data_IF_680464172341
#
_entry.id   IF_680464172341
#
_cell.length_a   1.000
_cell.length_b   1.000
_cell.length_c   1.000
_cell.angle_alpha   90.00
_cell.angle_beta   90.00
_cell.angle_gamma   90.00
#
_symmetry.space_group_name_H-M   'P 1'
#
loop_
_entity.id
_entity.type
_entity.pdbx_description
1 polymer ?
#
# COMPACT_ATOMS: atom_id res chain seq x y z
N UNK A 1 -15.95 32.23 2.49
CA UNK A 1 -15.42 32.40 0.67
C UNK A 1 -14.33 32.46 0.53
N UNK A 2 -13.46 31.59 0.03
CA UNK A 2 -12.54 31.12 -0.37
C UNK A 2 -11.99 32.04 -1.29
N UNK A 3 -10.60 32.98 -0.77
CA UNK A 3 -10.09 33.91 -2.09
C UNK A 3 -9.86 33.31 -3.02
N UNK A 4 -9.76 34.05 -4.67
CA UNK A 4 -9.17 33.19 -5.57
C UNK A 4 -8.00 32.76 -5.31
N UNK A 5 -6.94 33.03 -4.77
CA UNK A 5 -5.03 33.15 -4.75
C UNK A 5 -5.74 31.25 -3.91
N UNK A 6 -6.27 31.24 -3.07
CA UNK A 6 -6.55 30.24 -2.45
C UNK A 6 -6.83 29.13 -3.16
N UNK A 7 -7.56 29.19 -3.71
CA UNK A 7 -8.39 28.23 -4.90
C UNK A 7 -7.10 27.91 -5.81
N UNK A 8 -6.60 28.57 -6.36
CA UNK A 8 -5.00 28.63 -6.99
C UNK A 8 -3.46 27.66 -6.09
N UNK A 9 -3.59 28.18 -5.10
CA UNK A 9 -2.82 27.27 -4.11
C UNK A 9 -3.07 26.06 -3.78
N UNK A 10 -4.52 26.25 -4.04
CA UNK A 10 -5.04 24.12 -3.32
C UNK A 10 -4.88 23.85 -4.64
N UNK A 11 -5.33 23.91 -6.08
CA UNK A 11 -5.15 23.07 -6.77
C UNK A 11 -3.37 23.09 -7.15
N UNK A 12 -2.53 23.98 -7.45
CA UNK A 12 -1.40 23.88 -7.68
C UNK A 12 -0.73 22.90 -6.71
N UNK A 13 -0.60 22.74 -5.12
CA UNK A 13 -0.64 22.08 -4.55
C UNK A 13 -1.14 20.64 -4.52
N UNK A 14 -2.29 20.26 -4.98
CA UNK A 14 -3.08 18.96 -5.63
C UNK A 14 -1.81 18.20 -6.49
N UNK A 15 -1.45 19.09 -7.23
CA UNK A 15 -0.84 18.86 -8.83
C UNK A 15 0.75 18.66 -8.31
N UNK A 16 1.08 19.04 -7.29
CA UNK A 16 2.11 19.51 -7.04
C UNK A 16 3.23 20.36 -7.76
N UNK A 17 2.31 21.22 -8.48
CA UNK A 17 3.43 22.30 -9.45
C UNK A 17 4.00 23.23 -8.80
N UNK A 18 4.32 23.24 -6.84
CA UNK A 18 5.07 24.31 -6.19
C UNK A 18 6.30 24.07 -5.83
N UNK A 19 6.95 24.91 -5.87
CA UNK A 19 8.40 24.66 -5.37
C UNK A 19 8.90 24.32 -4.15
N UNK A 20 9.78 23.60 -3.20
CA UNK A 20 10.17 22.97 -2.10
C UNK A 20 9.77 24.08 -1.05
N UNK A 21 9.72 25.30 -1.33
CA UNK A 21 9.60 25.99 -0.30
C UNK A 21 7.99 26.79 -0.51
N UNK A 22 7.20 26.73 -1.19
CA UNK A 22 6.34 27.43 -1.29
C UNK A 22 5.28 26.03 -1.02
N UNK A 23 5.93 24.87 -1.09
CA UNK A 23 4.96 23.57 -0.74
C UNK A 23 5.52 23.41 0.59
N UNK A 24 6.07 23.75 1.67
CA UNK A 24 6.44 23.79 2.81
C UNK A 24 5.51 24.83 3.51
N UNK A 25 5.29 26.05 3.17
CA UNK A 25 4.14 27.15 3.11
C UNK A 25 2.88 26.39 3.46
N UNK A 26 2.13 25.82 2.09
CA UNK A 26 1.29 25.38 1.67
C UNK A 26 0.63 23.80 2.77
N UNK A 27 1.40 23.52 2.80
CA UNK A 27 1.37 22.42 3.91
C UNK A 27 1.24 22.80 4.73
N UNK A 28 1.88 23.85 5.64
CA UNK A 28 1.28 23.79 6.81
C UNK A 28 -0.29 24.91 6.76
N UNK A 29 -0.47 25.40 5.96
CA UNK A 29 -1.68 26.40 6.05
C UNK A 29 -2.73 25.26 5.59
N UNK A 30 -2.60 24.16 4.78
CA UNK A 30 -3.14 23.05 4.53
C UNK A 30 -3.95 22.18 5.93
N UNK A 31 -2.86 22.55 6.66
CA UNK A 31 -2.87 21.34 7.75
C UNK A 31 -3.21 22.61 9.33
N UNK A 32 -3.42 23.74 8.93
CA UNK A 32 -4.07 24.69 10.23
C UNK A 32 -5.68 25.26 9.26
N UNK A 33 -5.50 25.61 8.36
CA UNK A 33 -6.70 26.33 7.86
C UNK A 33 -7.92 25.21 6.97
N UNK A 34 -8.79 24.96 7.82
CA UNK A 34 -9.95 24.33 7.22
C UNK A 34 -10.37 24.65 5.93
N UNK A 35 -10.94 25.68 6.04
CA UNK A 35 -11.38 26.14 4.21
C UNK A 35 -10.41 25.69 3.24
N UNK A 36 -9.06 25.65 3.14
CA UNK A 36 -8.09 25.57 2.50
C UNK A 36 -7.91 24.19 2.27
N UNK A 37 -8.06 23.85 3.51
CA UNK A 37 -7.55 22.15 3.41
C UNK A 37 -9.33 21.47 2.61
N UNK A 38 -10.16 21.75 2.88
CA UNK A 38 -11.46 21.64 2.19
C UNK A 38 -11.34 21.70 0.73
N UNK A 39 -10.78 22.72 0.30
CA UNK A 39 -10.50 23.07 -1.09
C UNK A 39 -9.19 22.44 -2.27
N UNK A 40 -8.15 21.96 -0.71
CA UNK A 40 -7.34 21.17 -1.48
C UNK A 40 -7.78 19.85 -1.71
N UNK A 41 -8.81 19.17 -0.91
CA UNK A 41 -9.18 17.92 -0.80
C UNK A 41 -10.34 17.94 -2.50
N UNK A 42 -10.95 18.89 -2.17
CA UNK A 42 -11.69 19.18 -3.59
C UNK A 42 -10.96 19.13 -4.70
N UNK A 43 -9.89 19.62 -5.40
CA UNK A 43 -8.84 19.43 -6.17
C UNK A 43 -8.50 18.35 -6.13
N UNK A 44 -7.81 17.47 -5.15
CA UNK A 44 -7.29 15.89 -5.28
C UNK A 44 -8.53 14.92 -6.02
N UNK A 45 -9.89 15.15 -5.66
CA UNK A 45 -10.82 14.54 -5.80
C UNK A 45 -10.63 14.84 -7.00
N UNK A 46 -11.07 15.70 -7.78
CA UNK A 46 -10.85 16.46 -9.14
C UNK A 46 -10.17 15.39 -9.94
N UNK A 47 -8.84 15.73 -9.73
CA UNK A 47 -7.84 15.52 -10.44
C UNK A 47 -7.76 13.96 -10.23
N UNK A 48 -8.15 13.35 -9.19
CA UNK A 48 -8.23 11.87 -9.67
C UNK A 48 -9.06 11.06 -10.66
N UNK A 49 -10.32 11.83 -10.54
CA UNK A 49 -11.54 11.71 -11.71
C UNK A 49 -11.37 11.64 -13.06
N UNK A 50 -9.71 12.10 -13.04
CA UNK A 50 -9.46 12.44 -14.37
C UNK A 50 -8.35 11.48 -14.75
N UNK A 51 -7.85 10.42 -13.73
CA UNK A 51 -7.15 9.37 -13.89
C UNK A 51 -7.50 7.66 -14.27
N UNK A 52 -9.29 8.09 -13.72
CA UNK A 52 -10.27 6.72 -14.19
C UNK A 52 -9.76 6.04 -15.79
N UNK A 53 -9.66 6.38 -16.82
CA UNK A 53 -9.52 6.59 -17.87
C UNK A 53 -8.55 5.76 -18.25
N UNK A 54 -7.74 6.06 -17.27
CA UNK A 54 -6.34 5.42 -17.95
C UNK A 54 -6.32 3.92 -17.46
N UNK A 55 -5.33 2.97 -18.08
CA UNK A 55 -4.88 2.23 -17.95
C UNK A 55 -3.76 1.57 -16.76
N UNK A 56 -4.53 0.70 -15.71
CA UNK A 56 -3.51 -0.06 -14.51
C UNK A 56 -2.63 -0.13 -14.83
N UNK A 57 -1.40 -0.10 -14.65
CA UNK A 57 -0.25 -0.73 -14.82
C UNK A 57 0.18 -0.94 -13.61
N UNK A 58 0.41 -2.62 -13.44
CA UNK A 58 1.08 -3.78 -12.28
C UNK A 58 2.22 -3.35 -11.96
N UNK A 59 2.60 -2.89 -10.91
CA UNK A 59 3.77 -2.49 -10.18
C UNK A 59 4.83 -4.21 -10.04
N UNK A 60 5.85 -3.79 -10.05
CA UNK A 60 6.46 -5.08 -9.93
C UNK A 60 6.40 -5.53 -8.56
N UNK A 61 6.30 -6.94 -8.47
CA UNK A 61 5.66 -7.57 -6.39
C UNK A 61 6.90 -7.34 -5.66
N UNK A 62 8.11 -6.79 -5.44
CA UNK A 62 8.94 -6.44 -5.19
C UNK A 62 8.73 -5.10 -4.26
N UNK A 63 7.94 -4.05 -5.30
CA UNK A 63 7.92 -2.66 -4.83
C UNK A 63 6.63 -2.74 -3.22
N UNK A 64 5.58 -3.31 -3.21
CA UNK A 64 4.79 -3.51 -2.29
C UNK A 64 5.75 -3.74 -0.73
N UNK A 65 6.62 -4.92 -1.14
CA UNK A 65 7.54 -5.51 0.20
C UNK A 65 8.79 -4.83 0.38
N UNK A 66 9.35 -3.78 -0.39
CA UNK A 66 10.19 -2.59 -0.15
C UNK A 66 9.59 -1.71 0.55
N UNK A 67 8.43 -1.83 0.08
CA UNK A 67 7.51 -0.02 0.82
C UNK A 67 7.77 -0.63 2.27
N UNK A 68 6.79 -1.64 2.43
CA UNK A 68 6.71 -1.68 3.86
C UNK A 68 7.44 -2.65 4.95
N UNK A 69 8.55 -2.78 4.10
CA UNK A 69 10.14 -3.08 4.92
C UNK A 69 10.90 -1.21 5.73
N UNK A 70 10.36 -0.44 4.55
CA UNK A 70 11.16 0.98 5.01
C UNK A 70 10.07 1.65 5.44
N UNK A 71 8.93 1.82 5.57
CA UNK A 71 8.17 2.42 6.33
C UNK A 71 7.84 2.05 7.50
N UNK A 72 7.66 0.64 7.91
CA UNK A 72 6.81 0.01 9.16
C UNK A 72 8.10 -0.54 9.88
N UNK A 73 9.42 -1.02 9.59
CA UNK A 73 10.72 -2.03 9.86
C UNK A 73 10.27 -3.32 9.98
N UNK A 74 9.03 -3.36 8.69
CA UNK A 74 8.38 -4.94 8.26
C UNK A 74 9.76 -6.03 8.19
N UNK A 75 9.79 -6.77 9.50
CA UNK A 75 10.72 -8.22 9.04
C UNK A 75 10.19 -8.39 7.78
N UNK A 76 11.22 -9.06 7.23
CA UNK A 76 11.66 -9.89 5.99
C UNK A 76 10.63 -10.92 6.22
N UNK A 77 9.37 -10.73 5.38
CA UNK A 77 8.62 -12.16 5.92
C UNK A 77 9.52 -13.54 5.62
N UNK A 78 9.61 -14.29 6.01
CA UNK A 78 10.48 -15.74 6.14
C UNK A 78 9.21 -16.56 5.71
N UNK A 79 9.30 -17.20 4.86
CA UNK A 79 8.51 -18.46 4.42
C UNK A 79 8.45 -19.12 5.24
N UNK A 80 9.42 -19.87 6.22
CA UNK A 80 9.51 -20.21 7.41
C UNK A 80 8.79 -20.04 8.18
N UNK A 81 8.55 -18.56 8.78
CA UNK A 81 7.93 -18.20 9.77
C UNK A 81 6.53 -18.04 9.67
N UNK A 82 5.93 -17.43 8.56
CA UNK A 82 4.71 -17.71 7.96
C UNK A 82 3.88 -19.02 7.90
N UNK A 83 4.73 -19.48 7.61
CA UNK A 83 4.44 -21.55 7.03
C UNK A 83 4.72 -22.10 8.67
N UNK A 84 5.10 -21.71 9.35
CA UNK A 84 5.36 -21.78 11.26
C UNK A 84 4.02 -21.08 11.55
N UNK A 85 3.73 -20.29 11.53
CA UNK A 85 2.51 -19.16 12.32
C UNK A 85 1.36 -19.90 12.58
N UNK A 86 0.83 -19.82 14.29
CA UNK A 86 0.43 -19.97 14.67
C UNK A 86 -1.25 -20.69 13.93
N UNK A 87 -1.40 -19.51 13.50
CA UNK A 87 -2.60 -19.59 12.42
C UNK A 87 -2.73 -20.59 11.24
N UNK A 88 -1.73 -20.93 10.41
CA UNK A 88 -1.42 -21.75 9.51
C UNK A 88 -1.62 -23.04 10.06
N UNK A 89 -1.17 -23.56 11.64
CA UNK A 89 -0.86 -25.13 12.01
C UNK A 89 -1.83 -26.04 11.48
N UNK A 90 -3.36 -25.55 11.11
CA UNK A 90 -3.92 -26.51 10.29
C UNK A 90 -3.82 -26.92 9.13
N UNK A 91 -3.36 -26.08 8.43
CA UNK A 91 -3.07 -26.31 6.96
C UNK A 91 -1.67 -27.25 7.11
N UNK A 92 -0.95 -26.60 7.48
CA UNK A 92 0.64 -27.36 8.30
C UNK A 92 0.27 -28.84 8.79
N UNK A 93 -0.45 -29.73 9.19
CA UNK A 93 -0.97 -30.85 9.89
C UNK A 93 -1.55 -31.29 8.34
N UNK A 94 -2.03 -30.97 7.89
CA UNK A 94 -2.77 -31.51 6.49
C UNK A 94 -1.92 -32.06 5.70
N UNK A 95 -0.82 -30.96 5.41
CA UNK A 95 0.19 -31.33 4.46
C UNK A 95 0.81 -32.63 4.73
N UNK A 96 1.48 -32.35 6.39
CA UNK A 96 2.13 -33.28 6.88
C UNK A 96 1.70 -34.47 7.10
N UNK A 97 0.14 -34.51 7.19
CA UNK A 97 -0.86 -35.95 7.42
C UNK A 97 -0.64 -36.76 5.59
N UNK A 98 -1.13 -36.24 5.09
CA UNK A 98 -0.97 -36.37 3.45
C UNK A 98 0.49 -36.86 3.34
N UNK A 99 1.80 -36.07 3.42
CA UNK A 99 3.25 -36.72 2.78
C UNK A 99 3.24 -37.92 3.70
N UNK A 100 2.62 -37.97 5.11
CA UNK A 100 2.84 -39.18 5.86
C UNK A 100 2.16 -40.42 4.72
N UNK A 101 0.65 -40.35 4.45
CA UNK A 101 0.01 -41.45 3.78
C UNK A 101 0.93 -41.78 2.64
N UNK A 102 1.64 -40.49 1.55
CA UNK A 102 1.90 -41.07 0.59
C UNK A 102 3.24 -42.02 0.64
N UNK A 103 4.08 -41.76 2.02
CA UNK A 103 5.31 -42.46 2.32
C UNK A 103 5.03 -44.07 2.67
N UNK A 104 3.91 -43.85 3.36
CA UNK A 104 3.17 -45.03 3.85
C UNK A 104 2.82 -46.03 2.89
N UNK A 105 2.32 -45.56 2.00
CA UNK A 105 1.85 -45.96 0.90
C UNK A 105 2.90 -46.73 -0.43
N UNK A 106 3.72 -45.76 -0.28
CA UNK A 106 5.20 -46.40 -1.60
C UNK A 106 5.98 -47.55 -0.31
N UNK A 107 6.20 -47.32 0.78
CA UNK A 107 6.73 -48.46 1.62
C UNK A 107 5.77 -49.33 1.44
N UNK A 108 4.18 -49.80 1.74
CA UNK A 108 3.39 -50.71 1.13
C UNK A 108 3.42 -51.31 -0.16
N UNK A 109 4.14 -50.86 -1.02
CA UNK A 109 4.36 -51.04 -2.70
C UNK A 109 5.39 -51.70 -2.77
N UNK A 110 6.55 -51.42 -1.72
CA UNK A 110 7.80 -51.89 -1.69
C UNK A 110 8.27 -52.85 -1.24
N UNK A 111 7.71 -53.45 -0.27
CA UNK A 111 7.41 -54.55 0.71
C UNK A 111 6.60 -55.71 -0.08
#
# INVERSE_FOLDING_TARGET
MIAHDDTLLAAEAALGLLSADERRVADRRIADEPELRAEHALWQRYFAGMLAPLPEVTPPARVKSALEARLFDAPARSFWADMLAPENRRMLLLVVAAKIAVLAALAALLL
#
